data_IF_133341481665
#
_entry.id   IF_133341481665
#
_cell.length_a   1.000
_cell.length_b   1.000
_cell.length_c   1.000
_cell.angle_alpha   90.00
_cell.angle_beta   90.00
_cell.angle_gamma   90.00
#
_symmetry.space_group_name_H-M   'P 1'
#
loop_
_entity.id
_entity.type
_entity.pdbx_description
1 polymer ?
#
# COMPACT_ATOMS: atom_id res chain seq x y z
N UNK A 1 -8.43 24.30 43.63
CA UNK A 1 -7.60 22.92 42.97
C UNK A 1 -8.92 22.78 42.30
N UNK A 2 -8.96 23.40 41.28
CA UNK A 2 -9.96 23.58 40.27
C UNK A 2 -10.87 22.31 39.93
N UNK A 3 -12.27 21.98 40.30
CA UNK A 3 -12.93 20.68 39.98
C UNK A 3 -12.79 20.09 38.34
N UNK A 4 -12.60 21.45 37.44
CA UNK A 4 -12.47 21.69 36.09
C UNK A 4 -11.08 20.82 35.38
N UNK A 5 -10.43 20.85 36.61
CA UNK A 5 -8.93 20.58 36.37
C UNK A 5 -8.71 18.92 36.63
N UNK A 6 -9.57 18.37 37.56
CA UNK A 6 -9.59 16.72 37.86
C UNK A 6 -10.54 16.19 36.89
N UNK A 7 -11.38 17.11 36.31
CA UNK A 7 -12.30 16.30 34.94
C UNK A 7 -11.27 16.64 34.01
N UNK A 8 -10.67 17.19 33.66
CA UNK A 8 -9.56 17.41 32.14
C UNK A 8 -9.02 15.94 32.65
N UNK A 9 -8.30 15.97 33.73
CA UNK A 9 -6.93 15.05 33.71
C UNK A 9 -7.93 13.31 33.59
N UNK A 10 -9.11 13.73 34.27
CA UNK A 10 -9.87 12.28 34.12
C UNK A 10 -10.35 11.56 32.66
N UNK A 11 -10.27 13.21 31.75
CA UNK A 11 -10.75 12.47 30.30
C UNK A 11 -9.50 12.24 29.41
N UNK A 12 -8.11 13.19 29.82
CA UNK A 12 -7.30 12.78 29.30
C UNK A 12 -6.52 11.60 29.61
N UNK A 13 -6.58 11.29 30.76
CA UNK A 13 -6.53 9.69 31.14
C UNK A 13 -7.36 8.57 30.55
N UNK A 14 -8.91 8.84 30.21
CA UNK A 14 -9.51 8.15 28.94
C UNK A 14 -9.24 8.18 27.77
N UNK A 15 -8.97 9.13 27.21
CA UNK A 15 -8.25 9.08 26.01
C UNK A 15 -7.55 8.71 25.42
N UNK A 16 -5.95 8.94 26.80
CA UNK A 16 -4.47 7.97 26.33
C UNK A 16 -4.65 6.60 26.64
N UNK A 17 -6.05 6.16 27.07
CA UNK A 17 -6.22 4.60 27.15
C UNK A 17 -6.92 3.82 26.21
N UNK A 18 -7.61 5.27 25.36
CA UNK A 18 -8.51 5.08 24.43
C UNK A 18 -8.21 4.64 23.44
N UNK A 19 -7.46 6.06 22.94
CA UNK A 19 -6.41 5.79 21.51
C UNK A 19 -5.89 4.56 21.13
N UNK A 20 -4.83 3.89 22.40
CA UNK A 20 -4.14 2.41 21.71
C UNK A 20 -5.14 1.31 21.53
N UNK A 21 -6.45 1.27 22.68
CA UNK A 21 -7.27 0.32 21.96
C UNK A 21 -7.90 0.51 20.81
N UNK A 22 -8.32 1.77 20.73
CA UNK A 22 -9.01 1.74 19.66
C UNK A 22 -8.55 1.29 17.89
N UNK A 23 -6.75 1.80 17.90
CA UNK A 23 -6.17 0.81 17.27
C UNK A 23 -5.91 -0.59 16.93
N UNK A 24 -5.65 -0.74 18.41
CA UNK A 24 -5.53 -2.48 18.34
C UNK A 24 -6.97 -3.54 18.07
N UNK A 25 -8.53 -2.89 18.15
CA UNK A 25 -9.25 -3.40 17.75
C UNK A 25 -9.19 -3.81 16.60
N UNK A 26 -8.84 -2.49 15.65
CA UNK A 26 -9.16 -2.45 14.26
C UNK A 26 -7.86 -3.41 13.73
N UNK A 27 -6.77 -3.56 14.36
CA UNK A 27 -5.72 -4.86 14.19
C UNK A 27 -6.35 -6.27 13.97
N UNK A 28 -6.99 -6.36 15.48
CA UNK A 28 -7.48 -7.79 15.87
C UNK A 28 -8.92 -8.39 14.88
N UNK A 29 -9.53 -7.06 14.79
CA UNK A 29 -10.19 -7.90 13.73
C UNK A 29 -10.35 -8.34 12.47
N UNK A 30 -8.95 -7.74 11.71
CA UNK A 30 -8.37 -8.10 10.76
C UNK A 30 -7.82 -9.43 10.98
N UNK A 31 -7.13 -9.70 11.54
CA UNK A 31 -6.73 -11.12 12.26
C UNK A 31 -7.36 -12.27 12.60
N UNK A 32 -8.55 -11.91 13.25
CA UNK A 32 -9.75 -12.81 13.18
C UNK A 32 -10.50 -13.18 12.29
N UNK A 33 -10.31 -12.15 11.38
CA UNK A 33 -11.40 -12.30 9.66
C UNK A 33 -10.45 -13.68 9.24
N UNK A 34 -8.97 -13.23 9.67
CA UNK A 34 -7.73 -14.05 8.86
C UNK A 34 -7.93 -15.50 9.14
N UNK A 35 -8.80 -15.89 10.42
CA UNK A 35 -8.69 -17.10 10.99
C UNK A 35 -9.64 -17.39 10.77
N UNK A 36 -10.84 -17.41 11.06
CA UNK A 36 -11.99 -17.78 10.66
C UNK A 36 -12.67 -17.96 9.45
N UNK A 37 -12.13 -16.84 8.16
CA UNK A 37 -12.72 -17.21 7.11
C UNK A 37 -11.77 -17.38 5.69
N UNK A 38 -10.49 -18.14 6.22
CA UNK A 38 -9.44 -17.52 5.01
C UNK A 38 -9.39 -19.11 4.25
N UNK A 39 -10.16 -20.71 4.72
CA UNK A 39 -9.42 -21.54 3.73
C UNK A 39 -9.87 -22.24 2.53
N UNK A 40 -10.84 -21.37 2.12
CA UNK A 40 -11.04 -21.59 0.68
C UNK A 40 -12.22 -20.01 0.33
N UNK A 41 -12.12 -19.03 0.99
CA UNK A 41 -13.16 -17.76 0.63
C UNK A 41 -12.32 -16.53 -0.13
N UNK A 42 -11.53 -16.35 0.85
CA UNK A 42 -10.56 -15.44 1.35
C UNK A 42 -9.51 -15.41 0.36
N UNK A 43 -9.03 -16.34 -0.43
CA UNK A 43 -8.06 -16.56 -1.50
C UNK A 43 -8.74 -16.22 -2.77
N UNK A 44 -10.18 -16.52 -3.18
CA UNK A 44 -10.54 -15.87 -4.27
C UNK A 44 -10.93 -14.67 -4.31
N UNK A 45 -11.69 -13.80 -3.14
CA UNK A 45 -11.59 -12.55 -3.09
C UNK A 45 -10.09 -11.77 -3.41
N UNK A 46 -9.14 -12.18 -2.84
CA UNK A 46 -7.31 -11.60 -2.91
C UNK A 46 -7.47 -12.04 -4.62
N UNK A 47 -7.60 -13.02 -5.14
CA UNK A 47 -7.46 -12.93 -6.76
C UNK A 47 -8.34 -11.84 -7.50
N UNK A 48 -9.38 -11.86 -7.21
CA UNK A 48 -10.42 -10.61 -7.65
C UNK A 48 -9.54 -8.96 -7.20
N UNK A 49 -9.60 -9.18 -6.03
CA UNK A 49 -8.55 -7.93 -5.88
C UNK A 49 -7.26 -7.39 -6.61
N UNK A 50 -6.58 -8.86 -6.81
CA UNK A 50 -4.87 -8.40 -7.58
C UNK A 50 -5.59 -8.63 -9.10
N UNK A 51 -6.25 -8.99 -9.13
CA UNK A 51 -6.60 -9.10 -11.29
C UNK A 51 -7.65 -7.48 -11.46
N UNK A 52 -8.44 -6.97 -10.08
CA UNK A 52 -8.95 -5.63 -10.59
C UNK A 52 -7.90 -4.33 -10.17
N UNK A 53 -6.33 -4.77 -9.78
CA UNK A 53 -5.27 -4.13 -9.78
C UNK A 53 -4.55 -3.68 -10.85
N UNK A 54 -4.59 -4.98 -11.29
CA UNK A 54 -3.68 -5.24 -12.51
C UNK A 54 -4.54 -4.84 -14.22
N UNK A 55 -5.79 -4.87 -14.06
CA UNK A 55 -6.75 -4.00 -14.49
C UNK A 55 -7.06 -2.60 -15.00
N UNK A 56 -6.75 -1.87 -13.84
CA UNK A 56 -7.16 -0.64 -13.72
C UNK A 56 -5.79 -0.08 -14.00
N UNK A 57 -4.40 -0.86 -13.64
CA UNK A 57 -2.83 -0.22 -14.10
C UNK A 57 -2.89 -0.26 -15.58
N UNK A 58 -3.62 -1.07 -16.23
CA UNK A 58 -3.53 -0.89 -17.87
C UNK A 58 -4.61 -0.37 -18.19
N UNK A 59 -5.52 -0.14 -17.91
CA UNK A 59 -6.32 1.02 -18.40
C UNK A 59 -5.76 2.18 -18.12
N UNK A 60 -5.06 2.89 -16.83
CA UNK A 60 -4.43 4.07 -16.63
C UNK A 60 -2.86 4.20 -17.49
N UNK A 61 -2.44 3.44 -17.89
CA UNK A 61 -1.70 3.19 -19.12
C UNK A 61 -1.96 3.56 -20.42
N UNK A 62 -3.29 2.57 -20.61
CA UNK A 62 -3.34 2.70 -21.63
C UNK A 62 -4.22 4.50 -22.44
N UNK A 63 -5.09 4.52 -21.44
CA UNK A 63 -5.65 5.53 -21.57
C UNK A 63 -4.29 7.02 -21.33
N UNK A 64 -3.40 7.02 -20.81
CA UNK A 64 -2.22 8.05 -20.49
C UNK A 64 -1.76 7.76 -21.80
N UNK A 65 -1.31 6.90 -22.75
CA UNK A 65 -0.73 6.83 -23.95
C UNK A 65 -1.92 7.17 -25.09
N UNK A 66 -3.18 6.82 -24.99
CA UNK A 66 -4.11 7.34 -26.12
C UNK A 66 -3.93 8.70 -25.93
N UNK A 67 -4.08 9.44 -24.60
CA UNK A 67 -4.35 11.01 -24.35
C UNK A 67 -3.05 11.69 -24.87
N UNK A 68 -1.80 10.85 -24.50
CA UNK A 68 -0.42 11.68 -25.15
C UNK A 68 -0.53 11.73 -26.62
N UNK A 69 -0.87 10.43 -27.60
CA UNK A 69 -0.81 10.04 -28.80
C UNK A 69 -1.48 11.45 -29.51
N UNK A 70 -2.82 11.30 -29.33
CA UNK A 70 -4.00 11.89 -29.64
C UNK A 70 -4.09 13.48 -28.97
N UNK A 71 -4.05 13.50 -28.04
CA UNK A 71 -4.24 15.26 -27.86
C UNK A 71 -2.53 15.91 -27.80
N UNK A 72 -1.59 15.61 -28.61
CA UNK A 72 -0.48 16.13 -28.92
C UNK A 72 0.05 17.14 -27.20
N UNK A 73 -0.71 17.35 -26.00
CA UNK A 73 -0.43 18.13 -24.66
C UNK A 73 1.02 17.52 -24.43
N UNK A 74 1.80 17.72 -24.65
CA UNK A 74 3.23 17.41 -23.72
C UNK A 74 3.72 18.50 -22.85
N UNK A 75 2.67 19.89 -22.92
CA UNK A 75 3.21 20.85 -21.91
C UNK A 75 2.76 20.39 -20.41
N UNK A 76 2.60 19.62 -20.20
CA UNK A 76 2.57 18.75 -18.67
C UNK A 76 3.84 18.21 -18.34
N UNK A 77 4.42 17.46 -19.96
CA UNK A 77 6.05 16.78 -19.68
C UNK A 77 7.08 17.78 -20.07
N UNK A 78 6.71 18.73 -20.44
CA UNK A 78 7.66 19.93 -20.65
C UNK A 78 8.70 20.14 -19.04
N UNK A 79 10.19 19.94 -19.34
CA UNK A 79 10.69 20.02 -18.04
C UNK A 79 11.00 20.88 -17.12
N UNK A 80 10.44 21.95 -18.14
CA UNK A 80 10.15 23.66 -16.96
C UNK A 80 9.21 23.86 -16.28
N UNK A 81 7.76 22.25 -16.33
CA UNK A 81 6.66 22.06 -15.29
C UNK A 81 7.42 21.02 -14.57
N UNK A 82 8.03 19.77 -15.09
CA UNK A 82 8.13 19.04 -14.12
C UNK A 82 8.93 19.12 -12.83
N UNK A 83 9.76 19.60 -13.13
CA UNK A 83 11.29 19.94 -12.13
C UNK A 83 10.70 21.60 -11.56
N UNK A 84 9.95 22.18 -11.46
CA UNK A 84 9.52 23.79 -11.16
C UNK A 84 8.77 23.18 -9.46
N UNK A 85 9.42 23.77 -8.34
CA UNK A 85 9.52 23.83 -7.29
C UNK A 85 10.02 22.11 -6.69
N UNK A 86 10.74 21.49 -7.34
CA UNK A 86 11.52 20.17 -6.87
C UNK A 86 12.67 20.81 -5.38
N UNK A 87 12.46 20.17 -4.79
CA UNK A 87 13.72 20.16 -3.43
C UNK A 87 14.38 19.41 -3.72
N UNK A 88 15.57 19.71 -4.46
CA UNK A 88 16.29 18.67 -4.22
C UNK A 88 17.61 18.29 -3.31
N UNK A 89 17.05 18.78 -1.65
CA UNK A 89 17.72 18.28 -0.63
C UNK A 89 17.97 16.84 -0.69
N UNK A 90 18.56 16.55 -0.05
CA UNK A 90 19.56 15.26 -0.08
C UNK A 90 18.29 14.26 0.95
N UNK A 91 17.83 15.06 1.70
CA UNK A 91 16.72 14.36 2.59
C UNK A 91 15.76 13.67 1.63
N UNK A 92 15.03 14.60 0.84
CA UNK A 92 13.58 14.18 -0.12
C UNK A 92 14.25 13.52 -1.26
N UNK A 93 15.38 13.29 -1.85
CA UNK A 93 15.87 12.12 -2.66
C UNK A 93 16.23 10.94 -1.71
N UNK A 94 16.62 10.79 -0.75
CA UNK A 94 16.55 9.54 0.13
C UNK A 94 14.75 8.75 0.38
N UNK A 95 14.34 9.89 0.70
CA UNK A 95 12.56 9.81 0.69
C UNK A 95 12.22 9.04 -0.21
N UNK A 96 12.58 9.57 -1.44
CA UNK A 96 11.68 9.08 -2.40
C UNK A 96 12.78 7.63 -2.96
N UNK A 97 13.58 7.65 -2.97
CA UNK A 97 14.51 5.94 -3.34
C UNK A 97 13.96 5.08 -1.88
N UNK A 98 13.79 5.31 -1.01
CA UNK A 98 12.91 4.68 -0.17
C UNK A 98 11.37 4.47 -0.18
N UNK A 99 10.69 5.32 -0.55
CA UNK A 99 8.91 5.19 -1.20
C UNK A 99 9.61 4.13 -2.50
N UNK A 100 10.32 4.32 -3.16
CA UNK A 100 10.21 3.63 -4.76
C UNK A 100 10.91 2.21 -4.53
N UNK A 101 11.61 2.09 -3.20
CA UNK A 101 12.50 0.37 -2.81
C UNK A 101 11.32 -0.43 -1.82
N UNK A 102 10.56 0.56 -1.34
CA UNK A 102 8.99 -0.55 -0.84
C UNK A 102 8.22 -0.34 -1.97
N UNK A 103 8.33 0.38 -2.97
CA UNK A 103 6.86 -0.27 -4.15
C UNK A 103 7.25 -0.92 -4.77
N UNK A 104 8.85 -1.58 -4.31
CA UNK A 104 9.20 -3.07 -5.07
C UNK A 104 9.47 -3.80 -4.33
N UNK A 105 9.12 -3.64 -3.02
CA UNK A 105 8.94 -4.70 -1.77
C UNK A 105 8.14 -6.18 -1.94
N UNK A 106 9.02 -7.09 -2.52
CA UNK A 106 8.30 -7.99 -3.26
C UNK A 106 9.30 -9.65 -3.73
N UNK A 107 10.00 -9.06 -4.18
CA UNK A 107 10.88 -9.76 -5.32
C UNK A 107 11.52 -11.00 -5.01
N UNK A 108 11.48 -11.05 -3.57
CA UNK A 108 12.54 -12.50 -2.99
C UNK A 108 11.04 -13.47 -2.76
N UNK A 109 10.14 -13.09 -2.07
CA UNK A 109 8.88 -13.97 -2.04
C UNK A 109 8.16 -14.66 -3.35
N UNK A 110 8.32 -13.71 -4.30
CA UNK A 110 7.97 -14.42 -5.61
C UNK A 110 9.09 -15.21 -6.00
N UNK A 111 10.38 -15.08 -6.14
CA UNK A 111 11.54 -15.99 -5.92
C UNK A 111 10.96 -17.29 -5.33
N UNK A 112 11.36 -17.37 -4.24
CA UNK A 112 10.44 -18.79 -3.36
C UNK A 112 9.32 -19.51 -3.92
N UNK A 113 8.43 -18.53 -3.92
CA UNK A 113 7.15 -19.45 -4.75
C UNK A 113 7.20 -20.09 -5.63
N UNK A 114 7.82 -19.03 -6.79
CA UNK A 114 8.44 -19.79 -7.96
C UNK A 114 9.46 -21.08 -7.89
N UNK A 115 10.24 -21.33 -6.95
CA UNK A 115 11.09 -22.16 -6.39
C UNK A 115 10.42 -23.42 -6.64
N UNK A 116 9.02 -23.28 -5.35
CA UNK A 116 8.53 -24.46 -5.05
C UNK A 116 7.77 -24.96 -6.42
N UNK A 117 7.22 -24.64 -7.63
CA UNK A 117 6.18 -24.87 -8.24
C UNK A 117 7.30 -25.44 -9.43
N UNK A 118 8.61 -25.35 -9.40
CA UNK A 118 9.73 -25.93 -10.57
C UNK A 118 9.89 -27.10 -10.00
N UNK A 119 10.07 -27.34 -9.03
CA UNK A 119 10.31 -28.77 -7.80
C UNK A 119 9.32 -30.03 -7.84
N UNK A 120 7.94 -29.50 -7.68
CA UNK A 120 7.01 -29.90 -7.78
C UNK A 120 6.91 -30.60 -9.32
N UNK A 121 7.41 -30.13 -10.54
CA UNK A 121 7.49 -30.64 -11.34
C UNK A 121 8.22 -31.73 -11.90
N UNK A 122 9.56 -31.54 -11.05
CA UNK A 122 10.77 -32.19 -11.27
C UNK A 122 10.50 -33.87 -10.61
N UNK A 123 9.34 -33.97 -9.56
CA UNK A 123 9.40 -34.85 -8.93
C UNK A 123 8.28 -35.87 -9.33
N UNK A 124 7.85 -35.41 -10.70
CA UNK A 124 6.70 -36.55 -11.16
C UNK A 124 7.15 -37.45 -12.37
N UNK A 125 8.92 -37.52 -12.58
CA UNK A 125 8.93 -38.41 -13.60
C UNK A 125 9.88 -39.73 -12.78
#
# INVERSE_FOLDING_TARGET
MDHSDLTEKTQRARRENMYPMSLATRKVSTSLLNMFSLSRFAGRIQCVSMAAKVAALIMIIGIGLFYMIFKGDTQHFSKDYIFKDSDWSASQIVLALYQGNWAYGGYTILNYGMEDIQIKNFKSY
#
